data_IF_057585007753
#
_entry.id   IF_057585007753
#
_cell.length_a   1.000
_cell.length_b   1.000
_cell.length_c   1.000
_cell.angle_alpha   90.00
_cell.angle_beta   90.00
_cell.angle_gamma   90.00
#
_symmetry.space_group_name_H-M   'P 1'
#
loop_
_entity.id
_entity.type
_entity.pdbx_description
1 polymer ?
#
# COMPACT_ATOMS: atom_id res chain seq x y z
N UNK A 1 30.03 3.23 -5.95
CA UNK A 1 28.54 3.26 -5.12
C UNK A 1 27.53 3.77 -6.60
N UNK A 2 26.92 2.52 -6.49
CA UNK A 2 26.09 2.60 -7.28
C UNK A 2 24.61 2.46 -6.57
N UNK A 3 23.72 3.73 -6.43
CA UNK A 3 22.40 3.70 -6.13
C UNK A 3 21.67 2.60 -6.85
N UNK A 4 21.13 1.81 -6.19
CA UNK A 4 19.91 1.04 -6.77
C UNK A 4 18.62 2.11 -7.10
N UNK A 5 18.49 2.71 -8.23
CA UNK A 5 17.26 3.05 -8.21
C UNK A 5 16.48 2.48 -8.03
N UNK A 6 15.74 2.80 -6.45
CA UNK A 6 14.42 1.96 -6.08
C UNK A 6 13.35 2.75 -7.42
N UNK A 7 13.39 1.92 -7.87
CA UNK A 7 11.98 1.88 -9.01
C UNK A 7 11.01 2.34 -8.13
N UNK A 8 10.28 3.57 -8.23
CA UNK A 8 9.21 4.29 -7.72
C UNK A 8 7.97 3.40 -7.60
N UNK A 9 7.78 2.49 -7.02
CA UNK A 9 6.82 1.42 -6.82
C UNK A 9 7.03 0.74 -5.34
N UNK A 10 5.35 1.56 -4.96
CA UNK A 10 5.01 1.18 -3.77
C UNK A 10 5.32 2.08 -2.30
N UNK A 11 4.49 2.74 -2.47
CA UNK A 11 4.21 2.83 -0.15
C UNK A 11 4.31 1.50 0.23
N UNK A 12 5.26 1.58 1.20
CA UNK A 12 5.77 0.28 1.98
C UNK A 12 4.63 -0.08 2.87
N UNK A 13 4.06 -1.37 2.30
CA UNK A 13 2.80 -2.17 3.18
C UNK A 13 1.73 -2.20 1.84
N UNK A 14 0.77 -3.00 2.08
CA UNK A 14 -0.30 -3.03 1.66
C UNK A 14 -1.05 -1.91 1.15
N UNK A 15 -1.54 -1.18 -0.26
CA UNK A 15 -1.73 -0.23 -0.52
C UNK A 15 -3.07 -0.12 0.10
N UNK A 16 -3.91 1.07 -0.07
CA UNK A 16 -5.28 1.24 0.19
C UNK A 16 -6.10 0.87 -0.61
N UNK A 17 -7.30 0.04 -0.47
CA UNK A 17 -8.22 -0.85 -1.23
C UNK A 17 -8.66 0.34 -2.10
N UNK A 18 -8.82 1.13 -2.06
CA UNK A 18 -9.59 2.99 -2.71
C UNK A 18 -8.01 3.42 -3.42
N UNK A 19 -7.10 3.28 -3.11
CA UNK A 19 -5.78 3.68 -3.87
C UNK A 19 -5.70 3.53 -5.22
N UNK A 20 -4.97 4.42 -6.19
CA UNK A 20 -5.18 4.33 -7.58
C UNK A 20 -4.51 2.67 -8.11
N UNK A 21 -5.15 2.69 -9.25
CA UNK A 21 -5.12 1.47 -10.40
C UNK A 21 -3.66 1.11 -10.20
N UNK A 22 -2.19 2.11 -10.34
CA UNK A 22 -0.84 2.25 -11.01
C UNK A 22 -0.30 1.84 -9.87
N UNK A 23 -0.06 3.05 -8.91
CA UNK A 23 0.61 3.41 -8.06
C UNK A 23 -0.28 3.09 -6.22
N UNK A 24 -1.01 3.10 -6.62
CA UNK A 24 -1.72 2.45 -5.08
C UNK A 24 -1.94 3.69 -3.98
N UNK A 25 -1.56 5.10 -4.48
CA UNK A 25 -1.96 6.12 -3.83
C UNK A 25 -3.19 6.66 -3.51
N UNK A 26 -3.30 7.46 -2.63
CA UNK A 26 -5.08 7.95 -2.31
C UNK A 26 -5.29 8.83 -3.16
N UNK A 27 -6.54 9.61 -3.76
CA UNK A 27 -7.25 10.34 -4.75
C UNK A 27 -6.84 11.59 -4.11
N UNK A 28 -7.00 12.02 -2.61
CA UNK A 28 -6.66 13.48 -2.16
C UNK A 28 -5.52 14.21 -3.06
N UNK A 29 -4.17 13.21 -2.94
CA UNK A 29 -3.08 13.93 -3.15
C UNK A 29 -2.19 13.19 -4.44
N UNK A 30 -2.84 12.65 -5.18
CA UNK A 30 -2.57 11.99 -6.11
C UNK A 30 -1.77 12.80 -7.30
N UNK A 31 -2.42 13.80 -7.77
CA UNK A 31 -1.63 14.13 -8.82
C UNK A 31 -1.67 13.63 -9.92
N UNK A 32 -0.58 14.09 -10.77
CA UNK A 32 0.39 12.99 -11.78
C UNK A 32 1.41 12.18 -11.28
N UNK A 33 1.12 11.33 -11.39
CA UNK A 33 2.55 10.53 -11.06
C UNK A 33 3.21 9.47 -12.25
N UNK A 34 4.07 9.07 -12.62
CA UNK A 34 4.89 8.30 -13.47
C UNK A 34 5.39 7.29 -12.91
N UNK A 35 4.99 6.03 -13.62
CA UNK A 35 5.19 4.40 -12.92
C UNK A 35 5.98 3.68 -14.54
N UNK A 36 6.26 3.03 -13.89
CA UNK A 36 7.16 1.95 -15.21
C UNK A 36 5.99 1.27 -16.40
N UNK A 37 5.11 1.07 -15.53
CA UNK A 37 3.75 -0.01 -16.19
C UNK A 37 2.88 1.11 -17.15
N UNK A 38 2.87 2.23 -17.02
CA UNK A 38 1.82 3.09 -17.94
C UNK A 38 2.52 4.18 -18.23
N UNK A 39 3.52 4.63 -17.83
CA UNK A 39 4.59 6.36 -17.49
C UNK A 39 3.68 7.25 -16.96
N UNK A 40 3.12 8.53 -17.09
CA UNK A 40 2.89 9.30 -17.07
C UNK A 40 1.26 9.07 -16.92
N UNK A 41 0.47 9.17 -15.61
CA UNK A 41 -1.00 8.77 -15.57
C UNK A 41 -1.62 9.49 -14.25
N UNK A 42 -2.87 10.47 -14.54
CA UNK A 42 -3.66 10.59 -13.17
C UNK A 42 -4.15 9.59 -12.44
N UNK A 43 -4.89 9.99 -11.06
CA UNK A 43 -5.40 8.97 -10.35
C UNK A 43 -6.76 8.10 -11.10
N UNK A 44 -6.82 7.29 -11.15
CA UNK A 44 -7.69 6.30 -11.67
C UNK A 44 -7.96 5.25 -10.90
N UNK A 45 -9.12 5.14 -10.76
CA UNK A 45 -9.76 4.27 -9.12
C UNK A 45 -9.38 2.85 -9.44
N UNK A 46 -9.18 1.85 -8.79
CA UNK A 46 -8.99 0.41 -8.81
C UNK A 46 -9.98 -0.03 -9.42
N UNK A 47 -9.54 -1.07 -10.26
CA UNK A 47 -10.31 -2.26 -10.40
C UNK A 47 -11.00 -3.24 -9.17
N UNK A 48 -12.22 -3.57 -9.42
CA UNK A 48 -12.92 -4.69 -8.62
C UNK A 48 -11.98 -5.75 -8.09
N UNK A 49 -11.19 -6.30 -9.01
CA UNK A 49 -10.38 -7.37 -9.09
C UNK A 49 -9.31 -6.87 -8.03
N UNK A 50 -8.38 -5.63 -7.92
CA UNK A 50 -7.79 -5.16 -7.49
C UNK A 50 -8.00 -4.80 -6.06
N UNK A 51 -8.53 -4.05 -5.63
CA UNK A 51 -9.64 -4.27 -4.36
C UNK A 51 -9.86 -4.87 -3.34
N UNK A 52 -10.83 -6.23 -4.22
CA UNK A 52 -10.51 -7.62 -3.19
C UNK A 52 -9.66 -8.34 -3.38
N UNK A 53 -8.48 -8.11 -3.84
CA UNK A 53 -6.99 -8.81 -3.97
C UNK A 53 -6.60 -7.89 -2.65
N UNK A 54 -6.64 -6.44 -2.71
CA UNK A 54 -5.79 -5.85 -1.57
C UNK A 54 -6.62 -6.18 0.04
N UNK A 55 -8.01 -5.94 -0.22
CA UNK A 55 -8.81 -6.62 0.88
C UNK A 55 -8.36 -7.50 1.65
N UNK A 56 -7.95 -9.15 0.62
CA UNK A 56 -7.91 -9.95 1.85
C UNK A 56 -6.69 -9.71 1.93
N UNK A 57 -5.28 -9.21 1.00
CA UNK A 57 -3.88 -9.28 1.93
C UNK A 57 -4.66 -8.29 3.06
N UNK A 58 -5.08 -7.15 3.10
CA UNK A 58 -5.16 -6.73 4.53
C UNK A 58 -5.73 -8.00 5.45
N UNK A 59 -6.61 -8.21 4.98
CA UNK A 59 -7.12 -9.63 5.91
C UNK A 59 -6.30 -10.61 6.48
N UNK A 60 -5.43 -10.82 5.46
CA UNK A 60 -4.28 -11.72 5.78
C UNK A 60 -3.61 -11.63 7.03
N UNK A 61 -3.42 -10.35 6.84
CA UNK A 61 -2.29 -9.37 7.45
C UNK A 61 -2.39 -9.59 8.99
N UNK A 62 -3.80 -9.21 9.44
CA UNK A 62 -4.94 -8.95 10.63
C UNK A 62 -5.06 -10.36 11.49
N UNK A 63 -5.06 -11.43 10.65
CA UNK A 63 -5.31 -13.05 10.96
C UNK A 63 -3.75 -13.36 11.14
N UNK A 64 -2.90 -13.07 10.61
CA UNK A 64 -1.21 -13.38 10.92
C UNK A 64 -0.96 -13.00 12.30
N UNK A 65 -1.47 -11.50 12.85
CA UNK A 65 -1.19 -10.97 13.96
C UNK A 65 -2.07 -11.82 14.75
N UNK A 66 -3.57 -12.33 14.72
CA UNK A 66 -4.24 -12.56 15.43
C UNK A 66 -3.66 -14.19 15.74
N UNK A 67 -3.17 -15.17 15.01
CA UNK A 67 -2.76 -16.65 14.53
C UNK A 67 -1.36 -16.77 15.42
N UNK A 68 -1.00 -15.47 16.15
CA UNK A 68 -0.05 -15.93 17.39
C UNK A 68 1.09 -14.99 17.04
N UNK A 69 2.23 -14.56 18.42
CA UNK A 69 3.12 -14.00 18.24
C UNK A 69 3.46 -12.74 18.69
N UNK A 70 3.67 -12.33 19.71
CA UNK A 70 3.92 -10.89 20.17
C UNK A 70 5.75 -11.15 19.70
N UNK A 71 5.54 -9.92 19.19
CA UNK A 71 6.80 -9.25 18.86
C UNK A 71 7.49 -8.54 20.01
N UNK A 72 8.71 -8.99 20.68
CA UNK A 72 9.13 -9.11 21.40
C UNK A 72 10.22 -7.75 21.06
N UNK A 73 10.06 -7.20 20.10
CA UNK A 73 10.55 -5.62 19.97
C UNK A 73 9.15 -4.72 19.12
N UNK A 74 8.41 -4.03 19.62
CA UNK A 74 7.52 -3.11 19.20
C UNK A 74 6.53 -2.70 20.43
N UNK A 75 6.95 -1.46 20.58
CA UNK A 75 6.58 -0.14 21.46
C UNK A 75 4.75 -0.34 21.10
N UNK A 76 3.84 -0.59 22.37
CA UNK A 76 2.76 -0.31 21.69
C UNK A 76 2.24 1.27 21.65
N UNK A 77 1.23 1.24 20.03
CA UNK A 77 0.42 2.39 19.64
C UNK A 77 0.06 3.12 20.45
N UNK A 78 0.49 4.27 21.36
CA UNK A 78 -0.16 5.49 22.36
C UNK A 78 -1.44 5.72 21.47
N UNK A 79 -2.60 5.17 22.36
CA UNK A 79 -3.80 5.62 21.97
C UNK A 79 -3.77 7.07 22.51
N UNK A 80 -3.77 8.34 21.87
CA UNK A 80 -4.07 9.73 22.18
C UNK A 80 -5.72 9.58 22.48
N UNK A 81 -6.19 9.96 23.72
CA UNK A 81 -7.49 10.54 23.98
C UNK A 81 -7.53 11.88 23.56
#
# INVERSE_FOLDING_TARGET
>A
MSSIRKARFHREGIPTPNGCRWCGDAQENHGNQWVLSVGLHSWEPPTAAQRLKRMKARRAERSAVDAGVSPKDGAPRSVQT
#
